data_IF_712249963027
#
_entry.id   IF_712249963027
#
_cell.length_a   1.000
_cell.length_b   1.000
_cell.length_c   1.000
_cell.angle_alpha   90.00
_cell.angle_beta   90.00
_cell.angle_gamma   90.00
#
_symmetry.space_group_name_H-M   'P 1'
#
loop_
_entity.id
_entity.type
_entity.pdbx_description
1 polymer ?
#
# COMPACT_ATOMS: atom_id res chain seq x y z
N UNK A 1 -4.35 -3.35 -12.46
CA UNK A 1 -4.18 -2.28 -14.13
C UNK A 1 -5.28 -1.77 -14.45
N UNK A 2 -5.11 -0.37 -14.60
CA UNK A 2 -6.08 -0.05 -15.82
C UNK A 2 -5.80 0.61 -17.54
N UNK A 3 -6.81 0.61 -18.07
CA UNK A 3 -6.68 0.61 -19.51
C UNK A 3 -5.98 1.47 -19.93
N UNK A 4 -6.48 2.73 -19.45
CA UNK A 4 -5.23 4.22 -19.18
C UNK A 4 -4.13 3.92 -18.70
N UNK A 5 -4.05 2.98 -17.86
CA UNK A 5 -1.88 2.62 -17.72
C UNK A 5 -1.31 1.83 -18.60
N UNK A 6 -2.62 0.83 -19.09
CA UNK A 6 -1.72 0.18 -20.58
C UNK A 6 -1.43 0.55 -21.86
N UNK A 7 -2.45 2.14 -22.13
CA UNK A 7 -2.30 2.79 -23.09
C UNK A 7 -0.83 3.38 -23.06
N UNK A 8 -0.81 3.87 -21.75
CA UNK A 8 0.64 4.87 -21.80
C UNK A 8 1.99 3.93 -21.56
N UNK A 9 1.48 3.06 -20.56
CA UNK A 9 3.05 2.19 -20.49
C UNK A 9 3.12 1.44 -22.07
N UNK A 10 2.08 1.15 -22.94
CA UNK A 10 2.12 0.73 -23.63
C UNK A 10 3.14 1.76 -25.44
N UNK A 11 2.91 2.99 -24.82
CA UNK A 11 3.77 3.91 -25.82
C UNK A 11 4.79 4.95 -24.92
N UNK A 12 5.06 4.12 -23.72
CA UNK A 12 6.43 4.71 -23.02
C UNK A 12 7.96 4.51 -24.09
N UNK A 13 8.67 5.32 -24.57
CA UNK A 13 10.15 4.74 -24.99
C UNK A 13 10.88 4.45 -23.44
N UNK A 14 10.38 5.05 -22.11
CA UNK A 14 11.24 4.72 -20.88
C UNK A 14 10.06 4.44 -20.01
N UNK A 15 9.88 3.46 -19.95
CA UNK A 15 8.56 2.04 -18.50
C UNK A 15 9.82 1.82 -17.46
N UNK A 16 9.67 2.37 -16.12
CA UNK A 16 10.00 2.21 -15.15
C UNK A 16 8.90 1.54 -14.15
N UNK A 17 9.34 0.24 -13.53
CA UNK A 17 8.77 -0.76 -12.77
C UNK A 17 9.45 -0.12 -11.13
N UNK A 18 8.52 0.39 -10.38
CA UNK A 18 9.12 0.16 -9.09
C UNK A 18 9.78 -1.19 -8.48
N UNK A 19 9.05 -2.06 -8.80
CA UNK A 19 9.26 -3.83 -8.63
C UNK A 19 8.72 -4.69 -9.59
N UNK A 20 9.60 -5.82 -10.03
CA UNK A 20 9.09 -6.49 -10.76
C UNK A 20 8.08 -7.76 -9.96
N UNK A 21 8.17 -7.81 -8.46
CA UNK A 21 7.62 -8.44 -7.78
C UNK A 21 5.93 -8.05 -8.00
N UNK A 22 4.94 -8.25 -9.05
CA UNK A 22 4.01 -8.08 -9.06
C UNK A 22 2.97 -8.96 -10.08
N UNK A 23 2.33 -9.61 -10.12
CA UNK A 23 1.54 -9.80 -10.90
C UNK A 23 0.77 -9.46 -11.91
N UNK A 24 0.99 -8.39 -12.19
CA UNK A 24 1.16 -7.42 -13.40
C UNK A 24 2.24 -7.89 -14.47
N UNK A 25 3.00 -7.86 -13.84
CA UNK A 25 4.39 -8.28 -14.96
C UNK A 25 4.14 -9.54 -15.43
N UNK A 26 3.55 -10.27 -15.08
CA UNK A 26 3.31 -11.82 -16.65
C UNK A 26 2.55 -10.97 -17.40
N UNK A 27 1.54 -10.41 -17.17
CA UNK A 27 0.33 -9.24 -18.32
C UNK A 27 1.31 -8.93 -19.24
N UNK A 28 2.38 -7.93 -18.81
CA UNK A 28 3.48 -7.09 -19.24
C UNK A 28 3.94 -7.68 -20.02
N UNK A 29 4.70 -8.44 -19.65
CA UNK A 29 5.20 -10.39 -20.81
C UNK A 29 4.82 -10.27 -21.65
N UNK A 30 3.23 -11.01 -21.92
CA UNK A 30 2.86 -11.16 -22.66
C UNK A 30 2.52 -10.57 -23.45
N UNK A 31 1.98 -9.37 -23.39
CA UNK A 31 2.00 -8.26 -23.98
C UNK A 31 2.93 -7.76 -25.15
N UNK A 32 4.18 -8.01 -24.58
CA UNK A 32 5.68 -7.80 -25.54
C UNK A 32 5.92 -6.21 -25.30
N UNK A 33 5.39 -5.81 -23.51
CA UNK A 33 5.66 -4.01 -23.06
C UNK A 33 6.87 -4.30 -22.46
N UNK A 34 7.63 -3.91 -23.10
CA UNK A 34 9.41 -3.65 -22.67
C UNK A 34 9.42 -2.50 -21.28
N UNK A 35 10.19 -3.11 -20.15
CA UNK A 35 10.36 -2.05 -19.21
C UNK A 35 11.74 -2.65 -18.42
N UNK A 36 11.98 -1.60 -17.67
CA UNK A 36 13.19 -1.79 -16.87
C UNK A 36 12.95 -1.82 -15.30
N UNK A 37 13.29 -3.01 -14.42
CA UNK A 37 12.51 -3.04 -13.17
C UNK A 37 13.42 -2.58 -12.50
N UNK A 38 13.41 -1.76 -11.02
CA UNK A 38 14.48 -1.33 -10.28
C UNK A 38 14.29 -1.86 -8.88
N UNK A 39 14.39 -3.13 -8.81
CA UNK A 39 13.90 -4.19 -7.65
C UNK A 39 15.75 -4.17 -7.38
N UNK A 40 16.60 -3.64 -7.76
CA UNK A 40 18.21 -3.58 -7.69
C UNK A 40 18.28 -2.66 -6.45
N UNK A 41 17.15 -1.80 -6.32
CA UNK A 41 17.93 -0.50 -5.35
C UNK A 41 17.08 -1.11 -3.65
N UNK A 42 17.15 -2.04 -4.04
CA UNK A 42 16.32 -2.39 -2.68
C UNK A 42 17.31 -3.95 -2.05
N UNK A 43 18.56 -4.27 -2.82
CA UNK A 43 19.76 -4.74 -2.23
C UNK A 43 20.61 -4.78 -1.42
N UNK A 44 20.93 -3.28 -1.16
CA UNK A 44 21.79 -2.59 -0.64
C UNK A 44 21.76 -2.39 0.47
N UNK A 45 20.99 -3.37 1.40
CA UNK A 45 20.46 -3.39 2.85
C UNK A 45 20.43 -1.83 3.66
N UNK A 46 19.92 -1.15 2.92
CA UNK A 46 19.66 0.71 3.46
C UNK A 46 18.07 0.59 3.98
N UNK A 47 18.02 1.91 4.72
CA UNK A 47 16.28 2.10 4.92
C UNK A 47 15.54 2.34 3.66
N UNK A 48 14.43 1.34 3.91
CA UNK A 48 13.35 1.99 3.06
C UNK A 48 13.47 3.46 2.41
N UNK A 49 13.35 4.33 3.12
CA UNK A 49 13.63 5.77 3.12
C UNK A 49 14.96 5.97 1.88
N UNK A 50 15.99 5.76 2.52
CA UNK A 50 17.31 5.58 1.52
C UNK A 50 17.18 5.07 0.03
N UNK A 51 16.48 4.08 -0.15
CA UNK A 51 16.20 3.29 -0.95
C UNK A 51 15.23 4.10 -2.22
N UNK A 52 14.11 4.81 -1.68
CA UNK A 52 13.14 5.29 -2.32
C UNK A 52 13.73 6.60 -2.49
N UNK A 53 14.34 7.53 -2.43
CA UNK A 53 15.40 8.87 -2.46
C UNK A 53 16.41 8.19 -3.76
N UNK A 54 17.21 7.20 -3.49
CA UNK A 54 17.71 6.75 -4.49
C UNK A 54 17.32 6.47 -5.80
N UNK A 55 16.33 5.91 -5.90
CA UNK A 55 15.26 5.02 -6.66
C UNK A 55 14.36 6.20 -7.19
N UNK A 56 13.97 7.46 -6.95
CA UNK A 56 13.61 8.50 -7.66
C UNK A 56 14.32 9.36 -7.87
N UNK A 57 15.67 9.35 -7.69
CA UNK A 57 17.02 10.19 -7.70
C UNK A 57 17.26 9.61 -9.39
N UNK A 58 17.32 8.18 -9.11
CA UNK A 58 17.20 7.64 -11.12
C UNK A 58 16.00 8.32 -11.71
N UNK A 59 14.86 7.89 -11.35
CA UNK A 59 14.00 8.17 -12.15
C UNK A 59 14.25 9.99 -12.59
N UNK A 60 14.75 10.93 -11.95
CA UNK A 60 14.91 12.06 -12.31
C UNK A 60 15.97 12.20 -13.41
N UNK A 61 17.08 11.48 -13.03
CA UNK A 61 18.18 11.60 -14.10
C UNK A 61 17.65 10.83 -15.49
N UNK A 62 16.60 10.00 -15.49
CA UNK A 62 16.44 9.38 -16.68
C UNK A 62 15.55 9.92 -17.57
N UNK A 63 14.96 11.58 -16.88
CA UNK A 63 13.87 12.26 -17.51
C UNK A 63 14.66 13.26 -17.87
N UNK A 64 16.30 13.37 -17.98
CA UNK A 64 16.87 14.24 -18.26
C UNK A 64 17.12 13.79 -19.98
N UNK A 65 17.08 12.57 -20.24
CA UNK A 65 17.17 12.13 -21.30
C UNK A 65 15.80 11.23 -22.55
N UNK A 66 15.05 11.22 -21.64
CA UNK A 66 13.48 10.67 -21.80
C UNK A 66 12.11 10.91 -20.90
N UNK A 67 11.00 11.05 -21.90
CA UNK A 67 10.15 11.04 -21.31
C UNK A 67 9.96 9.28 -21.12
N UNK A 68 9.72 9.40 -19.27
CA UNK A 68 9.89 8.52 -18.25
C UNK A 68 7.83 8.55 -17.74
N UNK A 69 7.94 6.84 -17.99
CA UNK A 69 6.72 6.41 -17.07
C UNK A 69 7.02 5.92 -15.92
N UNK A 70 6.88 5.99 -15.07
CA UNK A 70 7.43 5.29 -13.50
C UNK A 70 5.92 4.47 -12.81
N UNK A 71 6.06 3.40 -13.32
CA UNK A 71 4.85 2.13 -13.20
C UNK A 71 4.93 1.76 -11.44
N UNK A 72 4.29 1.91 -10.58
CA UNK A 72 4.02 1.52 -9.42
C UNK A 72 2.89 0.27 -9.07
N UNK A 73 2.72 -0.61 -8.26
CA UNK A 73 2.12 -1.83 -7.92
C UNK A 73 0.83 -1.04 -7.32
N UNK A 74 -0.39 -1.61 -7.44
CA UNK A 74 -1.66 -0.77 -6.99
C UNK A 74 -2.19 0.86 -7.01
N UNK A 75 -2.40 1.40 -6.65
CA UNK A 75 -2.24 3.05 -7.05
C UNK A 75 -1.12 4.05 -6.21
N UNK A 76 -0.84 4.32 -6.96
CA UNK A 76 -0.20 5.71 -6.59
C UNK A 76 -0.34 6.79 -5.50
N UNK A 77 -1.86 7.01 -5.53
CA UNK A 77 -2.23 7.55 -4.35
C UNK A 77 -1.89 6.45 -2.96
N UNK A 78 -2.26 5.75 -2.97
CA UNK A 78 -2.04 4.98 -1.68
C UNK A 78 -1.05 3.88 -1.42
N UNK A 79 -0.71 4.50 0.15
CA UNK A 79 0.94 4.44 0.65
C UNK A 79 1.86 4.00 -0.57
N UNK A 80 1.87 5.10 -1.37
CA UNK A 80 3.34 5.06 -2.23
C UNK A 80 4.20 5.96 -2.09
N UNK A 81 4.66 6.03 -1.18
CA UNK A 81 5.96 6.88 -0.88
C UNK A 81 7.00 7.47 -2.31
N UNK A 82 7.24 6.52 -2.57
CA UNK A 82 8.09 7.14 -4.06
C UNK A 82 7.51 8.12 -5.23
N UNK A 83 5.94 7.93 -5.40
CA UNK A 83 5.46 8.58 -6.31
C UNK A 83 5.38 10.04 -5.70
N UNK A 84 5.04 9.73 -4.06
CA UNK A 84 5.03 11.32 -2.92
C UNK A 84 6.01 11.49 -3.56
N UNK A 85 7.59 11.61 -3.10
CA UNK A 85 8.41 12.11 -3.37
C UNK A 85 8.92 12.76 -5.24
N UNK A 86 8.69 11.61 -5.66
CA UNK A 86 8.64 11.82 -7.26
C UNK A 86 8.45 13.02 -7.39
N UNK A 87 6.96 13.07 -7.13
CA UNK A 87 5.77 14.25 -7.35
C UNK A 87 6.93 15.70 -6.72
N UNK A 88 7.04 15.76 -5.95
CA UNK A 88 8.22 16.98 -5.12
C UNK A 88 9.17 16.79 -5.84
N UNK A 89 9.87 16.48 -5.63
CA UNK A 89 11.71 16.05 -7.05
C UNK A 89 11.10 17.04 -8.20
N UNK A 90 9.66 16.62 -9.09
CA UNK A 90 9.55 17.23 -10.02
C UNK A 90 8.72 18.66 -10.06
N UNK A 91 7.83 18.91 -9.10
CA UNK A 91 7.87 20.41 -8.98
C UNK A 91 9.02 21.40 -8.57
N UNK A 92 9.69 20.50 -7.94
CA UNK A 92 10.62 21.49 -7.44
C UNK A 92 12.20 21.91 -8.58
N UNK A 93 12.23 21.14 -9.73
CA UNK A 93 12.69 21.23 -10.36
C UNK A 93 11.64 21.45 -11.99
N UNK A 94 10.92 21.67 -11.89
CA UNK A 94 9.72 22.15 -13.16
C UNK A 94 9.83 21.11 -13.93
N UNK A 95 9.80 20.17 -13.48
CA UNK A 95 9.51 19.16 -14.89
C UNK A 95 7.87 18.88 -14.56
N UNK A 96 7.13 18.95 -15.96
CA UNK A 96 5.90 18.70 -16.15
C UNK A 96 5.82 17.02 -15.50
N UNK A 97 4.21 16.83 -15.00
CA UNK A 97 4.47 15.48 -14.25
C UNK A 97 2.50 15.25 -14.33
N UNK A 98 2.29 14.14 -14.78
CA UNK A 98 0.64 13.32 -14.81
C UNK A 98 0.76 12.27 -13.84
N UNK A 99 0.07 12.29 -12.37
CA UNK A 99 -0.20 10.54 -12.14
C UNK A 99 -1.52 9.88 -12.53
N UNK A 100 -1.59 9.30 -13.28
CA UNK A 100 -2.63 8.54 -13.50
C UNK A 100 -3.79 7.71 -12.40
N UNK A 101 -4.48 7.33 -12.18
CA UNK A 101 -5.39 6.47 -10.76
C UNK A 101 -5.07 5.26 -11.01
N UNK A 102 -4.98 4.62 -10.27
CA UNK A 102 -4.80 2.95 -9.78
C UNK A 102 -5.77 2.56 -9.60
N UNK A 103 -5.48 1.37 -9.48
CA UNK A 103 -6.62 0.26 -8.69
C UNK A 103 -5.77 -0.20 -7.29
N UNK A 104 -6.24 0.47 -5.99
CA UNK A 104 -5.47 -0.21 -4.85
C UNK A 104 -6.09 -1.07 -4.16
N UNK A 105 -5.72 -2.13 -3.37
CA UNK A 105 -6.12 -3.25 -2.81
C UNK A 105 -7.51 -2.82 -2.15
N UNK A 106 -7.61 -1.53 -1.42
CA UNK A 106 -8.65 -0.97 -0.69
C UNK A 106 -9.89 -1.30 -1.53
N UNK A 107 -10.17 -1.23 -2.51
CA UNK A 107 -11.08 -1.43 -3.39
C UNK A 107 -12.02 -2.90 -3.47
N UNK A 108 -10.65 -4.11 -3.35
CA UNK A 108 -10.71 -5.52 -3.32
C UNK A 108 -11.47 -5.57 -1.58
N UNK A 109 -10.78 -4.93 -0.45
CA UNK A 109 -11.26 -4.99 0.54
C UNK A 109 -12.63 -4.92 1.01
N UNK A 110 -13.02 -3.42 0.35
CA UNK A 110 -13.93 -2.71 0.58
C UNK A 110 -14.88 -3.87 -0.09
N UNK A 111 -14.95 -4.73 -1.14
CA UNK A 111 -15.94 -5.43 -1.60
C UNK A 111 -15.51 -6.42 -0.67
N UNK A 112 -15.07 -7.31 -0.26
CA UNK A 112 -14.67 -8.44 0.32
C UNK A 112 -15.07 -8.59 1.89
N UNK A 113 -14.81 -7.35 2.60
CA UNK A 113 -14.88 -7.33 4.27
C UNK A 113 -16.37 -6.13 4.03
N UNK A 114 -17.53 -5.95 3.01
CA UNK A 114 -17.96 -5.27 2.30
C UNK A 114 -18.34 -4.58 3.47
N UNK A 115 -17.41 -3.25 2.96
CA UNK A 115 -17.44 -1.85 3.27
C UNK A 115 -17.72 -1.21 2.71
N UNK A 116 -18.38 0.24 3.25
CA UNK A 116 -18.67 1.20 1.88
C UNK A 116 -17.97 2.41 3.15
N UNK A 117 -17.23 2.93 2.02
CA UNK A 117 -16.15 4.31 2.59
C UNK A 117 -17.39 5.13 3.25
N UNK A 118 -18.44 5.27 2.48
CA UNK A 118 -19.20 6.76 2.40
C UNK A 118 -19.93 6.37 3.90
N UNK A 119 -19.75 5.18 4.40
CA UNK A 119 -20.01 5.45 6.13
C UNK A 119 -19.28 5.69 6.99
N UNK A 120 -17.94 6.25 6.72
CA UNK A 120 -17.08 6.63 7.45
C UNK A 120 -15.79 5.78 7.61
N UNK A 121 -14.65 6.06 7.14
CA UNK A 121 -13.56 5.25 7.18
C UNK A 121 -12.35 6.00 7.39
N UNK A 122 -11.81 5.63 8.41
CA UNK A 122 -9.87 5.40 8.72
C UNK A 122 -8.63 4.90 7.95
N UNK A 123 -8.50 5.33 7.40
CA UNK A 123 -7.18 4.24 6.72
C UNK A 123 -5.62 5.40 7.30
N UNK A 124 -5.16 4.41 7.76
CA UNK A 124 -3.74 4.87 8.72
C UNK A 124 -2.73 3.18 8.49
N UNK A 125 -1.71 4.37 8.50
CA UNK A 125 -0.25 2.76 8.41
C UNK A 125 -0.01 2.64 10.09
N UNK A 126 0.30 1.49 9.71
CA UNK A 126 0.81 1.16 11.24
C UNK A 126 1.93 1.71 12.13
N UNK A 127 2.45 2.51 10.83
CA UNK A 127 3.93 3.49 11.34
C UNK A 127 3.61 4.33 12.07
N UNK A 128 1.86 4.98 12.00
CA UNK A 128 1.73 6.16 11.81
C UNK A 128 0.66 5.86 13.26
N UNK A 129 0.55 5.15 13.68
CA UNK A 129 -1.12 4.56 15.14
C UNK A 129 0.41 5.77 15.95
N UNK A 130 1.24 5.18 16.27
CA UNK A 130 1.42 6.59 17.82
C UNK A 130 1.29 7.74 17.69
N UNK A 131 1.11 8.14 16.29
CA UNK A 131 1.31 9.37 15.83
C UNK A 131 -0.34 10.42 16.09
N UNK A 132 -1.35 9.47 15.62
CA UNK A 132 -2.40 9.62 15.53
C UNK A 132 -3.75 8.81 16.01
N UNK A 133 -4.83 10.44 16.33
CA UNK A 133 -5.61 9.18 17.14
C UNK A 133 -6.42 8.61 16.36
N UNK A 134 -7.24 7.34 16.65
CA UNK A 134 -8.31 6.53 15.78
C UNK A 134 -9.61 6.82 16.51
N UNK A 135 -10.24 6.68 15.95
CA UNK A 135 -11.65 7.08 15.47
C UNK A 135 -13.01 5.82 15.84
N UNK A 136 -12.69 5.59 16.88
CA UNK A 136 -14.15 4.16 17.36
C UNK A 136 -14.78 3.96 16.74
N UNK A 137 -15.97 5.44 16.53
CA UNK A 137 -16.82 5.79 15.86
C UNK A 137 -17.26 5.04 14.29
N UNK A 138 -16.17 5.13 12.99
CA UNK A 138 -16.23 4.80 12.18
C UNK A 138 -14.88 3.14 11.97
N UNK A 139 -15.70 2.88 10.49
CA UNK A 139 -14.43 1.55 10.26
C UNK A 139 -13.27 2.30 10.24
N UNK A 140 -12.40 1.39 10.88
CA UNK A 140 -10.78 1.71 11.00
C UNK A 140 -10.25 0.50 9.96
N UNK A 141 -9.24 1.15 9.20
CA UNK A 141 -8.39 0.29 8.51
C UNK A 141 -6.59 0.98 8.78
N UNK A 142 -6.33 -0.54 9.51
CA UNK A 142 -5.05 -0.81 9.74
C UNK A 142 -3.78 -1.42 8.82
N UNK A 143 -3.43 -0.73 7.98
CA UNK A 143 -2.30 -1.03 6.38
C UNK A 143 -1.00 -1.61 7.11
N UNK A 144 -0.19 -2.44 6.52
CA UNK A 144 1.01 -2.76 6.54
C UNK A 144 1.38 -3.23 8.20
N UNK A 145 0.35 -4.38 8.49
CA UNK A 145 0.82 -4.98 9.96
C UNK A 145 1.82 -5.91 9.23
N UNK A 146 3.42 -5.31 9.43
CA UNK A 146 4.25 -5.55 8.81
C UNK A 146 4.94 -7.16 9.13
N UNK A 147 4.97 -7.52 10.47
CA UNK A 147 5.24 -8.91 10.98
C UNK A 147 4.80 -8.65 12.67
N UNK A 148 5.33 -9.49 13.12
CA UNK A 148 4.63 -9.91 14.60
C UNK A 148 4.92 -8.92 15.80
N UNK A 149 6.29 -8.28 15.43
CA UNK A 149 6.27 -6.84 16.41
C UNK A 149 5.36 -6.05 15.93
N UNK A 150 5.42 -5.82 14.62
CA UNK A 150 4.19 -4.54 13.88
C UNK A 150 2.73 -4.79 15.04
N UNK A 151 2.74 -6.49 14.33
CA UNK A 151 1.59 -6.86 15.37
C UNK A 151 1.56 -6.41 16.93
N UNK A 152 2.03 -6.95 17.06
CA UNK A 152 2.19 -6.65 18.95
C UNK A 152 1.86 -4.99 19.00
N UNK A 153 2.99 -3.81 18.72
CA UNK A 153 2.86 -2.43 18.41
C UNK A 153 0.77 -1.86 18.48
N UNK A 154 0.78 -2.47 16.76
CA UNK A 154 -0.42 -1.97 16.37
C UNK A 154 -1.58 -3.13 17.43
N UNK A 155 -1.71 -3.99 17.87
CA UNK A 155 -2.52 -4.27 19.48
C UNK A 155 -2.63 -3.49 20.50
N UNK A 156 -1.24 -3.10 21.12
CA UNK A 156 -1.11 -2.54 22.23
C UNK A 156 -1.82 -0.97 22.27
N UNK A 157 -1.67 -0.48 20.70
CA UNK A 157 -1.77 0.85 20.41
C UNK A 157 -3.33 0.51 20.52
N UNK A 158 -3.88 -0.17 19.93
CA UNK A 158 -5.74 0.05 19.86
C UNK A 158 -6.63 -0.61 20.93
N UNK A 159 -5.63 -1.80 21.83
CA UNK A 159 -6.58 -2.15 22.82
C UNK A 159 -6.88 -1.30 23.97
N UNK A 160 -6.08 0.09 24.21
CA UNK A 160 -6.51 1.05 25.61
C UNK A 160 -7.91 1.70 24.81
N UNK A 161 -7.85 1.50 23.40
CA UNK A 161 -9.48 2.41 22.97
C UNK A 161 -10.56 1.35 22.75
N UNK A 162 -10.45 0.17 22.26
CA UNK A 162 -11.17 -0.94 22.00
C UNK A 162 -11.53 -1.78 22.86
N UNK A 163 -10.76 -2.57 23.66
CA UNK A 163 -10.74 -3.97 24.46
C UNK A 163 -9.42 -4.96 23.64
N UNK A 164 -9.08 -5.69 24.39
CA UNK A 164 -8.49 -6.61 24.38
C UNK A 164 -9.64 -8.24 23.56
N UNK A 165 -10.98 -8.09 23.84
CA UNK A 165 -12.02 -8.64 23.13
C UNK A 165 -12.35 -8.36 21.84
N UNK A 166 -12.19 -7.28 21.26
CA UNK A 166 -12.99 -6.55 20.62
C UNK A 166 -12.62 -7.19 19.02
N UNK A 167 -13.85 -7.60 18.34
CA UNK A 167 -13.71 -8.44 17.08
C UNK A 167 -13.18 -7.40 16.30
N UNK A 168 -11.91 -8.06 15.52
CA UNK A 168 -10.82 -7.35 14.42
C UNK A 168 -11.17 -8.52 13.14
N UNK A 169 -11.14 -8.03 11.60
CA UNK A 169 -11.26 -8.83 10.71
C UNK A 169 -9.92 -8.70 10.17
N UNK A 170 -8.57 -9.41 9.80
CA UNK A 170 -7.61 -9.41 9.28
C UNK A 170 -7.71 -10.18 8.06
N UNK A 171 -6.79 -9.33 6.82
CA UNK A 171 -6.77 -9.18 5.76
C UNK A 171 -5.56 -9.51 5.13
N UNK A 172 -5.54 -10.56 4.83
CA UNK A 172 -3.85 -10.87 4.32
C UNK A 172 -4.03 -11.48 2.72
N UNK A 173 -2.89 -10.64 2.16
CA UNK A 173 -2.67 -11.03 0.72
C UNK A 173 -4.12 -11.24 0.11
N UNK A 174 -4.77 -9.89 0.10
CA UNK A 174 -5.53 -9.73 -0.73
C UNK A 174 -6.08 -9.51 -2.09
N UNK A 175 -6.75 -10.78 -2.93
CA UNK A 175 -6.57 -10.73 -4.07
C UNK A 175 -5.42 -11.42 -4.54
N UNK A 176 -4.86 -11.99 -4.42
CA UNK A 176 -3.55 -12.83 -4.30
C UNK A 176 -4.07 -14.55 -4.11
N UNK A 177 -3.40 -15.70 -4.61
CA UNK A 177 -3.42 -16.96 -4.72
C UNK A 177 -3.91 -17.74 -3.13
N UNK A 178 -3.56 -17.06 -2.41
CA UNK A 178 -3.11 -17.20 -0.74
C UNK A 178 -3.87 -16.34 0.10
N UNK A 179 -4.60 -15.55 -0.26
CA UNK A 179 -5.73 -14.54 0.14
C UNK A 179 -6.49 -15.47 1.66
N UNK A 180 -6.55 -14.73 2.29
CA UNK A 180 -7.03 -15.23 4.31
C UNK A 180 -7.14 -13.42 4.59
N UNK A 181 -9.08 -14.16 4.98
CA UNK A 181 -9.63 -12.93 5.57
C UNK A 181 -10.36 -14.25 6.76
N UNK A 182 -9.76 -13.45 7.68
CA UNK A 182 -10.44 -14.27 8.99
C UNK A 182 -10.65 -12.99 10.20
N UNK A 183 -11.78 -13.16 11.03
CA UNK A 183 -12.34 -12.94 12.13
C UNK A 183 -11.56 -13.36 13.10
N UNK A 184 -10.78 -12.10 13.74
CA UNK A 184 -10.09 -12.72 15.26
C UNK A 184 -10.56 -11.46 16.52
N UNK A 185 -9.96 -11.79 17.41
CA UNK A 185 -10.13 -11.00 18.68
C UNK A 185 -8.85 -10.13 18.85
N UNK A 186 -9.09 -8.78 19.25
CA UNK A 186 -7.97 -7.74 19.14
C UNK A 186 -6.28 -8.47 19.74
N UNK A 187 -6.78 -9.28 20.59
CA UNK A 187 -5.66 -9.82 21.61
C UNK A 187 -4.51 -11.06 20.93
N UNK A 188 -5.22 -11.91 19.69
CA UNK A 188 -5.13 -13.03 19.14
C UNK A 188 -4.07 -12.05 18.15
N UNK A 189 -3.81 -11.06 17.79
CA UNK A 189 -2.89 -10.29 16.43
C UNK A 189 -1.87 -10.60 16.25
N UNK A 190 -1.16 -10.55 17.16
CA UNK A 190 0.56 -10.88 17.52
C UNK A 190 0.58 -12.25 17.86
N UNK A 191 -0.21 -13.12 17.36
CA UNK A 191 0.07 -14.58 17.60
C UNK A 191 0.17 -15.08 16.51
N UNK A 192 0.11 -14.54 15.41
CA UNK A 192 -1.05 -15.15 13.59
C UNK A 192 0.26 -15.83 13.04
N UNK A 193 1.06 -15.17 13.36
CA UNK A 193 2.98 -15.81 12.88
C UNK A 193 2.93 -15.87 11.22
N UNK A 194 1.53 -15.51 10.37
CA UNK A 194 2.00 -15.57 8.97
C UNK A 194 2.07 -13.70 8.37
N UNK A 195 1.42 -12.51 9.36
CA UNK A 195 1.35 -11.49 9.04
C UNK A 195 2.60 -10.55 7.98
N UNK A 196 2.79 -10.25 7.08
CA UNK A 196 3.84 -9.72 6.24
C UNK A 196 3.36 -8.00 6.16
N UNK A 197 4.00 -7.36 4.91
CA UNK A 197 3.63 -5.76 4.38
C UNK A 197 2.25 -5.94 3.76
N UNK A 198 1.88 -7.16 3.53
CA UNK A 198 0.36 -7.22 2.86
C UNK A 198 -0.84 -7.69 3.71
N UNK A 199 -0.12 -7.53 4.93
CA UNK A 199 -1.55 -7.90 5.91
C UNK A 199 -2.34 -6.36 6.40
N UNK A 200 -3.19 -6.00 6.77
CA UNK A 200 -4.26 -5.09 6.86
C UNK A 200 -4.91 -5.45 8.33
N UNK A 201 -5.31 -4.66 9.00
CA UNK A 201 -6.62 -4.81 10.05
C UNK A 201 -7.76 -3.84 9.82
N UNK A 202 -8.87 -4.18 9.98
CA UNK A 202 -10.21 -3.99 9.89
C UNK A 202 -10.39 -4.46 11.32
N UNK A 203 -10.88 -2.92 11.51
CA UNK A 203 -12.15 -2.59 13.21
C UNK A 203 -13.25 -1.84 12.19
N UNK A 204 -14.19 -2.94 12.76
CA UNK A 204 -15.58 -2.35 12.16
C UNK A 204 -16.04 -1.54 13.65
N UNK A 205 -16.72 -0.32 13.52
CA UNK A 205 -17.21 1.31 13.86
C UNK A 205 -17.50 0.63 14.96
N UNK A 206 -17.54 0.89 16.17
CA UNK A 206 -17.84 0.57 17.97
C UNK A 206 -19.52 1.43 18.29
N UNK A 207 -20.04 0.14 18.15
CA UNK A 207 -21.81 0.66 18.61
C UNK A 207 -22.01 1.22 19.80
N UNK A 208 -22.73 2.14 19.91
CA UNK A 208 -23.04 2.94 21.46
C UNK A 208 -23.47 1.95 22.37
N UNK A 209 -23.91 0.98 22.25
CA UNK A 209 -24.47 0.21 23.60
C UNK A 209 -23.12 -0.94 24.24
N UNK A 210 -21.66 -0.98 23.61
CA UNK A 210 -20.53 -1.46 23.86
C UNK A 210 -19.73 -0.82 24.85
N UNK A 211 -20.38 0.46 25.77
CA UNK A 211 -19.87 0.74 26.81
C UNK A 211 -20.07 0.28 28.05
#
# INVERSE_FOLDING_TARGET
ITMASIVVMKRATCLLLRTAVHPTVSYLKEKGIVFEALDRFYEDGRSFEEVYDTMTDYVMERLKEDDVVFAVPGSPAVAEHTVTELVEKCKTAGVPYEVLPGMSFLESLYTKAGLDPVNGMLVLDSFDLSRMSVLPAVTVVITQVYNDRVASDVKLALTEQYGDEYEAMVVHHISLPDERIEKIRLFELDRLHYVDHLTSLVLPPRKEADK
#
